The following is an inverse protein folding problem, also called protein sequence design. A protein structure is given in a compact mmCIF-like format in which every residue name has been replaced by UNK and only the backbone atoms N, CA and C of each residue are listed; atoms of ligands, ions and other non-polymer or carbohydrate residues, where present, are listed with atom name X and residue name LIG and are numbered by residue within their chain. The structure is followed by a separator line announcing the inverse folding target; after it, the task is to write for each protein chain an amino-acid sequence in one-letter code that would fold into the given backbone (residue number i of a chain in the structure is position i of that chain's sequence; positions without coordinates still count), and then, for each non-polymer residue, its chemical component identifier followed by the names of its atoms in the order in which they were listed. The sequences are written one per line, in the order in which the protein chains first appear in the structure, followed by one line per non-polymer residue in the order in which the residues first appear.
data_IF_576344486139
#
_entry.id   IF_576344486139
#
_cell.length_a   1.000
_cell.length_b   1.000
_cell.length_c   1.000
_cell.angle_alpha   90.00
_cell.angle_beta   90.00
_cell.angle_gamma   90.00
#
_symmetry.space_group_name_H-M   'P 1'
#
loop_
_entity.id
_entity.type
_entity.pdbx_description
1 polymer ?
#
# COMPACT_ATOMS: atom_id res chain seq x y z
N UNK A 1 71.29 -74.81 -39.69
CA UNK A 1 70.55 -74.85 -38.85
C UNK A 1 70.56 -73.67 -38.24
N UNK A 2 69.24 -72.89 -38.69
CA UNK A 2 68.86 -71.05 -38.75
C UNK A 2 67.93 -71.02 -37.31
N UNK A 3 68.21 -70.66 -36.60
CA UNK A 3 67.36 -70.50 -35.11
C UNK A 3 66.75 -69.25 -35.51
N UNK A 4 64.86 -69.46 -35.40
CA UNK A 4 63.88 -68.61 -35.58
C UNK A 4 64.15 -67.33 -34.90
N UNK A 5 63.68 -66.28 -35.49
CA UNK A 5 63.41 -65.30 -34.14
C UNK A 5 62.17 -65.37 -33.24
N UNK A 6 62.45 -65.24 -31.82
CA UNK A 6 61.39 -64.68 -30.59
C UNK A 6 60.75 -63.41 -31.04
N UNK A 7 59.44 -63.44 -31.14
CA UNK A 7 58.55 -61.98 -31.36
C UNK A 7 58.49 -61.27 -30.10
N UNK A 8 59.35 -59.96 -30.23
CA UNK A 8 59.42 -59.14 -29.45
C UNK A 8 57.69 -58.26 -29.06
N UNK A 9 57.06 -58.64 -30.12
CA UNK A 9 55.49 -58.05 -29.92
C UNK A 9 55.25 -57.78 -28.48
N UNK A 10 55.41 -58.69 -27.60
CA UNK A 10 54.81 -58.87 -25.76
C UNK A 10 55.13 -58.14 -25.30
N UNK A 11 56.34 -57.08 -25.67
CA UNK A 11 57.05 -55.94 -24.07
C UNK A 11 56.32 -54.80 -24.35
N UNK A 12 55.40 -54.16 -25.30
CA UNK A 12 54.56 -52.78 -25.12
C UNK A 12 53.23 -52.81 -24.64
N UNK A 13 52.56 -53.67 -24.22
CA UNK A 13 51.04 -53.51 -23.69
C UNK A 13 50.99 -53.98 -22.29
N UNK A 14 51.76 -54.14 -21.88
CA UNK A 14 51.71 -54.12 -20.03
C UNK A 14 51.87 -53.11 -19.17
N UNK A 15 52.05 -51.58 -19.78
CA UNK A 15 52.29 -51.35 -18.86
C UNK A 15 51.56 -49.51 -18.53
N UNK A 16 50.33 -49.67 -19.44
CA UNK A 16 49.89 -48.62 -19.58
C UNK A 16 48.12 -48.98 -19.14
N UNK A 17 48.02 -49.58 -17.67
CA UNK A 17 46.54 -49.63 -17.20
C UNK A 17 46.62 -50.12 -16.03
N UNK A 18 46.97 -49.20 -15.76
CA UNK A 18 46.61 -48.34 -14.04
C UNK A 18 46.85 -47.01 -13.33
N UNK A 19 45.87 -46.21 -14.04
CA UNK A 19 45.54 -45.09 -13.12
C UNK A 19 44.48 -44.33 -13.76
N UNK A 20 43.53 -44.94 -13.93
CA UNK A 20 41.79 -44.45 -13.80
C UNK A 20 41.83 -44.15 -12.68
N UNK A 21 42.06 -43.14 -11.96
CA UNK A 21 41.67 -42.22 -10.51
C UNK A 21 39.87 -42.49 -10.14
N UNK A 22 39.67 -43.84 -9.54
CA UNK A 22 37.60 -43.85 -9.50
C UNK A 22 37.71 -42.22 -8.44
N UNK A 23 37.19 -41.50 -8.83
CA UNK A 23 36.26 -40.70 -8.16
C UNK A 23 35.79 -41.82 -7.36
N UNK A 24 35.88 -41.39 -6.14
CA UNK A 24 35.11 -41.77 -5.09
C UNK A 24 33.86 -40.54 -4.79
N UNK A 25 32.67 -41.08 -6.28
CA UNK A 25 31.18 -40.33 -5.62
C UNK A 25 30.99 -41.11 -4.52
N UNK A 26 31.08 -40.16 -3.57
CA UNK A 26 30.92 -40.16 -2.07
C UNK A 26 29.22 -40.74 -2.21
N UNK A 27 28.86 -41.55 -1.35
CA UNK A 27 27.78 -41.76 -1.78
C UNK A 27 26.84 -40.75 -0.91
N UNK A 28 26.36 -39.83 -1.14
CA UNK A 28 25.65 -38.85 -0.37
C UNK A 28 24.73 -39.21 0.08
N UNK A 29 24.50 -39.19 1.27
CA UNK A 29 23.32 -39.78 2.04
C UNK A 29 22.38 -38.56 1.67
N UNK A 30 21.24 -38.80 1.24
CA UNK A 30 20.34 -37.78 0.82
C UNK A 30 19.75 -37.12 2.17
N UNK A 31 20.27 -37.58 3.32
CA UNK A 31 19.85 -36.70 4.32
C UNK A 31 20.10 -35.31 4.87
N UNK A 32 21.12 -34.80 3.81
CA UNK A 32 21.03 -33.57 4.33
C UNK A 32 19.87 -32.99 2.97
N UNK A 33 19.73 -33.52 1.96
CA UNK A 33 18.25 -33.00 1.18
C UNK A 33 17.54 -32.73 1.68
N UNK A 34 16.86 -33.60 2.62
CA UNK A 34 15.43 -33.64 3.06
C UNK A 34 16.10 -32.67 4.74
N UNK A 35 16.47 -32.57 5.10
CA UNK A 35 17.19 -31.44 6.06
C UNK A 35 16.97 -30.45 5.43
N UNK A 36 17.64 -30.23 4.39
CA UNK A 36 17.22 -28.68 3.63
C UNK A 36 16.17 -28.34 2.83
N UNK A 37 15.10 -29.54 2.66
CA UNK A 37 13.95 -29.20 2.15
C UNK A 37 13.20 -29.37 3.67
N UNK A 38 13.33 -29.30 4.50
CA UNK A 38 12.50 -29.51 5.74
C UNK A 38 12.43 -28.06 6.03
N UNK A 39 13.60 -27.68 6.33
CA UNK A 39 14.56 -26.04 6.38
C UNK A 39 13.62 -25.68 5.72
N UNK A 40 13.88 -25.49 4.44
CA UNK A 40 12.87 -24.56 3.14
C UNK A 40 11.64 -24.33 3.53
N UNK A 41 10.86 -26.08 3.51
CA UNK A 41 9.65 -25.69 4.03
C UNK A 41 9.26 -24.84 5.09
N UNK A 42 10.16 -25.17 6.64
CA UNK A 42 9.76 -24.42 7.34
C UNK A 42 9.72 -22.47 7.32
N UNK A 43 10.76 -22.48 6.73
CA UNK A 43 11.24 -20.79 6.15
C UNK A 43 9.77 -20.24 5.18
N UNK A 44 9.25 -21.01 4.41
CA UNK A 44 7.62 -21.10 3.67
C UNK A 44 6.89 -20.69 4.67
N UNK A 45 6.64 -21.79 5.96
CA UNK A 45 5.19 -21.67 6.27
C UNK A 45 5.74 -20.50 6.89
N UNK A 46 6.71 -20.27 8.27
CA UNK A 46 6.53 -19.34 8.81
C UNK A 46 6.49 -17.72 8.26
N UNK A 47 7.23 -18.13 6.97
CA UNK A 47 6.60 -16.52 5.52
C UNK A 47 5.68 -16.51 5.82
N UNK A 48 4.72 -17.55 5.36
CA UNK A 48 3.15 -17.22 5.07
C UNK A 48 2.45 -17.29 6.49
N UNK A 49 2.79 -17.62 7.40
CA UNK A 49 1.95 -17.36 8.65
C UNK A 49 2.08 -15.69 9.03
N UNK A 50 3.76 -14.74 8.88
CA UNK A 50 3.99 -13.99 9.34
C UNK A 50 2.81 -13.21 8.24
N UNK A 51 2.86 -13.58 7.23
CA UNK A 51 2.14 -12.62 6.08
C UNK A 51 0.38 -12.20 6.39
N UNK A 52 0.26 -13.73 6.71
CA UNK A 52 -1.46 -13.84 7.19
C UNK A 52 -1.71 -12.61 8.66
N UNK A 53 0.00 -13.08 9.56
CA UNK A 53 -0.75 -12.22 10.97
C UNK A 53 -0.64 -10.15 10.46
N UNK A 54 0.11 -10.27 9.08
CA UNK A 54 0.71 -8.56 8.89
C UNK A 54 -0.84 -8.05 8.15
N UNK A 55 -1.97 -9.07 7.52
CA UNK A 55 -3.20 -8.58 6.21
C UNK A 55 -4.38 -8.66 7.77
N UNK A 56 -3.99 -8.79 8.87
CA UNK A 56 -4.86 -8.95 10.41
C UNK A 56 -5.30 -7.17 10.42
N UNK A 57 -6.60 -6.69 10.83
CA UNK A 57 -6.93 -5.51 11.01
C UNK A 57 -5.59 -4.85 11.99
N UNK A 58 -5.77 -3.62 12.53
CA UNK A 58 -4.73 -2.92 13.34
C UNK A 58 -5.62 -3.08 14.59
N UNK A 59 -6.82 -2.85 15.11
CA UNK A 59 -7.84 -3.76 15.98
C UNK A 59 -9.14 -3.94 15.88
N UNK A 60 -9.29 -5.18 15.95
CA UNK A 60 -10.68 -5.63 15.12
C UNK A 60 -11.91 -5.55 15.88
N UNK A 61 -11.74 -4.91 16.98
CA UNK A 61 -12.75 -4.57 18.21
C UNK A 61 -13.22 -2.89 18.16
N UNK A 62 -12.13 -2.14 16.95
CA UNK A 62 -12.50 -0.92 17.00
C UNK A 62 -12.72 -0.58 15.88
N UNK A 63 -14.77 0.23 15.53
CA UNK A 63 -14.99 0.02 14.47
C UNK A 63 -14.84 1.63 14.37
N UNK A 64 -14.29 2.17 14.91
CA UNK A 64 -14.46 4.14 14.80
C UNK A 64 -13.99 4.52 13.80
N UNK A 65 -15.22 5.17 13.17
CA UNK A 65 -14.86 5.86 11.79
C UNK A 65 -14.20 7.33 12.11
N UNK A 66 -13.15 6.91 11.04
CA UNK A 66 -11.87 7.70 10.54
C UNK A 66 -11.46 7.89 9.31
N UNK A 67 -12.06 9.96 9.35
CA UNK A 67 -12.30 10.56 7.95
C UNK A 67 -10.49 10.58 7.65
N UNK A 68 -9.81 10.05 5.81
CA UNK A 68 -9.09 9.58 5.59
C UNK A 68 -8.81 10.57 4.37
N UNK A 69 -8.21 11.17 3.90
CA UNK A 69 -8.19 12.09 2.42
C UNK A 69 -6.68 11.67 2.01
N UNK A 70 -6.79 11.72 0.62
CA UNK A 70 -5.91 10.77 -0.25
C UNK A 70 -5.76 12.52 -1.15
N UNK A 71 -4.48 13.20 -1.19
CA UNK A 71 -4.27 13.89 -2.81
C UNK A 71 -4.21 13.45 -3.51
N UNK A 72 -4.38 14.46 -5.17
CA UNK A 72 -3.92 13.73 -6.17
C UNK A 72 -2.13 13.38 -6.41
N UNK A 73 -1.85 12.27 -6.90
CA UNK A 73 -0.89 12.49 -6.64
C UNK A 73 0.20 11.94 -5.53
N UNK A 74 -0.39 11.66 -4.62
CA UNK A 74 0.36 11.03 -3.20
C UNK A 74 1.00 10.07 -3.81
N UNK A 75 2.30 9.92 -3.20
CA UNK A 75 2.45 8.45 -3.30
C UNK A 75 2.54 7.36 -2.05
N UNK A 76 2.26 6.56 -2.54
CA UNK A 76 1.77 5.14 -1.75
C UNK A 76 2.63 4.78 -0.34
N UNK A 77 3.93 5.69 -0.51
CA UNK A 77 4.71 5.69 0.80
C UNK A 77 3.90 6.77 2.06
N UNK A 78 3.45 7.91 1.95
CA UNK A 78 3.06 9.14 2.31
C UNK A 78 1.95 8.41 2.78
N UNK A 79 0.83 8.18 1.81
CA UNK A 79 -0.65 7.46 2.01
C UNK A 79 -0.27 6.02 3.42
N UNK A 80 0.87 5.09 3.00
CA UNK A 80 0.97 4.09 3.95
C UNK A 80 1.26 4.66 5.23
N UNK A 81 2.27 5.75 5.26
CA UNK A 81 2.96 6.12 6.80
C UNK A 81 1.74 6.90 7.38
N UNK A 82 1.12 7.77 6.76
CA UNK A 82 -0.50 8.40 7.35
C UNK A 82 -1.46 7.35 8.34
N UNK A 83 -1.20 6.58 7.51
CA UNK A 83 -2.60 4.88 8.19
C UNK A 83 -1.89 4.89 8.82
N UNK A 84 -0.55 4.28 9.27
CA UNK A 84 0.02 3.72 10.18
C UNK A 84 -0.56 5.08 11.00
N UNK A 85 0.01 6.67 11.37
CA UNK A 85 -0.12 7.55 12.10
C UNK A 85 -1.62 7.48 12.81
N UNK A 86 -2.51 6.97 11.94
CA UNK A 86 -3.64 6.79 12.47
C UNK A 86 -4.03 5.90 12.88
N UNK A 87 -3.38 4.64 13.05
CA UNK A 87 -3.66 3.61 13.42
C UNK A 87 -4.81 2.35 12.41
N UNK A 88 -4.73 2.46 11.45
CA UNK A 88 -5.52 1.74 10.39
C UNK A 88 -4.85 0.94 10.10
N UNK A 89 -3.52 0.56 10.04
CA UNK A 89 -2.80 -0.25 9.79
C UNK A 89 -1.06 -0.43 10.90
N UNK A 90 -0.92 -1.95 10.96
CA UNK A 90 -0.03 -2.17 11.48
C UNK A 90 1.33 -2.06 10.97
N UNK A 91 2.07 -2.44 9.55
CA UNK A 91 3.38 -1.76 8.92
C UNK A 91 2.69 -0.94 7.28
N UNK A 92 3.81 0.16 7.31
CA UNK A 92 3.65 0.98 6.38
C UNK A 92 4.14 0.23 5.05
N UNK A 93 5.86 -0.53 5.42
CA UNK A 93 6.01 -1.74 4.81
C UNK A 93 5.37 -2.84 4.07
N UNK A 94 4.38 -3.60 4.73
CA UNK A 94 3.91 -4.38 4.57
C UNK A 94 2.83 -3.73 3.45
N UNK A 95 1.76 -2.79 4.14
CA UNK A 95 0.94 -2.67 3.12
C UNK A 95 1.72 -1.72 1.60
N UNK A 96 2.18 -1.47 1.62
CA UNK A 96 3.30 -1.15 0.40
C UNK A 96 3.57 -2.19 -0.54
N UNK A 97 4.36 -3.15 -0.07
CA UNK A 97 4.34 -4.23 -0.31
C UNK A 97 2.77 -5.35 -1.52
N UNK A 98 2.83 -5.24 -0.40
CA UNK A 98 1.00 -5.62 -0.60
C UNK A 98 0.26 -4.61 -2.11
N UNK A 99 0.49 -3.75 -1.91
CA UNK A 99 -0.09 -2.63 -3.14
C UNK A 99 0.97 -2.69 -4.50
N UNK A 100 2.34 -3.42 -4.27
CA UNK A 100 2.86 -3.11 -5.39
C UNK A 100 2.77 -4.76 -5.80
N UNK A 101 2.65 -5.75 -5.56
CA UNK A 101 2.52 -7.12 -5.99
C UNK A 101 1.01 -7.72 -6.30
N UNK A 102 -0.10 -6.65 -5.94
CA UNK A 102 -1.04 -6.64 -6.02
C UNK A 102 -1.33 -5.73 -7.80
N UNK A 103 -0.54 -5.35 -7.45
CA UNK A 103 -0.58 -4.18 -9.18
C UNK A 103 -1.45 -3.21 -8.98
N UNK A 104 -1.78 -2.66 -7.70
CA UNK A 104 -2.50 -1.85 -7.45
C UNK A 104 -2.19 -0.15 -7.57
N UNK A 105 -1.19 -0.02 -7.15
CA UNK A 105 -0.45 1.38 -7.00
C UNK A 105 -0.64 2.90 -7.96
N UNK A 106 -0.91 2.59 -9.34
CA UNK A 106 -1.50 2.84 -10.29
C UNK A 106 -3.20 2.50 -10.11
N UNK A 107 -4.02 2.48 -9.36
CA UNK A 107 -5.03 2.08 -9.38
C UNK A 107 -5.96 3.03 -8.39
N UNK A 108 -5.05 3.62 -7.42
CA UNK A 108 -5.44 4.30 -6.07
C UNK A 108 -6.03 5.24 -6.81
N UNK A 109 -7.12 5.83 -6.05
CA UNK A 109 -8.22 7.04 -6.57
C UNK A 109 -7.75 8.25 -5.15
N UNK A 110 -7.46 9.64 -5.62
CA UNK A 110 -7.62 10.56 -4.59
C UNK A 110 -8.80 10.64 -4.32
N UNK A 111 -9.19 10.94 -3.18
CA UNK A 111 -10.19 10.32 -2.30
C UNK A 111 -10.70 10.95 -0.90
N UNK A 112 -11.62 10.89 -0.07
CA UNK A 112 -11.70 10.93 1.44
C UNK A 112 -12.54 9.73 1.42
N UNK A 113 -11.85 8.98 2.36
CA UNK A 113 -12.22 7.62 2.52
C UNK A 113 -12.94 7.53 4.26
N UNK A 114 -13.46 6.83 4.71
CA UNK A 114 -14.02 6.29 6.12
C UNK A 114 -13.48 4.90 6.54
N UNK A 115 -12.32 4.88 7.06
CA UNK A 115 -11.25 3.97 7.59
C UNK A 115 -12.70 4.00 8.97
N UNK A 116 -12.11 2.00 9.47
CA UNK A 116 -12.28 2.02 11.02
C UNK A 116 -10.61 1.14 11.57
N UNK A 117 -9.99 1.14 12.44
CA UNK A 117 -8.74 -0.09 12.62
C UNK A 117 -9.19 -1.02 12.68
N UNK A 118 -10.89 -1.50 12.36
CA UNK A 118 -10.75 -3.07 12.55
C UNK A 118 -11.23 -3.78 11.22
N UNK A 119 -10.58 -2.81 10.10
CA UNK A 119 -10.61 -2.72 8.80
C UNK A 119 -9.52 -3.57 8.61
N UNK A 120 -9.00 -4.58 7.69
CA UNK A 120 -7.90 -4.64 6.57
C UNK A 120 -7.43 -4.63 6.22
N UNK A 121 -5.81 -4.11 5.71
CA UNK A 121 -5.34 -3.79 4.73
C UNK A 121 -5.77 -4.62 3.52
N UNK A 122 -6.67 -5.41 2.92
CA UNK A 122 -7.09 -5.53 2.19
C UNK A 122 -8.15 -5.09 1.79
N UNK A 123 -9.24 -4.66 2.28
CA UNK A 123 -10.08 -3.91 2.69
C UNK A 123 -10.43 -2.55 2.22
N UNK A 124 -8.89 -2.13 2.92
CA UNK A 124 -8.39 -0.43 2.71
C UNK A 124 -8.24 -0.12 1.37
N UNK A 125 -7.12 -1.12 0.78
CA UNK A 125 -6.53 -1.20 -0.69
C UNK A 125 -7.56 -1.14 -1.71
N UNK A 126 -9.03 -2.12 -0.96
CA UNK A 126 -10.16 -2.57 -2.56
C UNK A 126 -10.90 -0.83 -1.83
N UNK A 127 -10.59 -0.58 -1.01
CA UNK A 127 -11.70 0.99 -1.34
C UNK A 127 -10.87 2.08 -1.44
N UNK A 128 -9.72 2.49 -1.19
CA UNK A 128 -8.47 2.77 -2.66
C UNK A 128 -8.61 2.85 -3.46
N UNK A 129 -8.79 1.42 -4.30
CA UNK A 129 -9.07 1.03 -5.89
C UNK A 129 -10.08 1.55 -6.16
N UNK A 130 -11.41 1.22 -5.57
CA UNK A 130 -13.14 1.50 -6.24
C UNK A 130 -13.09 3.27 -6.18
N UNK A 131 -12.00 4.13 -5.46
CA UNK A 131 -12.00 5.31 -5.37
C UNK A 131 -13.71 5.98 -4.75
N UNK A 132 -13.45 7.47 -4.82
CA UNK A 132 -14.70 8.01 -4.13
C UNK A 132 -15.13 8.80 -5.30
N UNK A 133 -16.43 9.90 -5.13
CA UNK A 133 -17.18 10.54 -6.12
C UNK A 133 -16.60 11.85 -5.33
N UNK A 134 -15.23 12.68 -5.47
CA UNK A 134 -15.02 13.68 -4.84
C UNK A 134 -14.27 14.27 -5.48
N UNK A 135 -14.33 15.59 -5.49
CA UNK A 135 -13.50 16.90 -6.11
C UNK A 135 -12.53 17.53 -5.16
N UNK A 136 -11.40 17.63 -5.36
CA UNK A 136 -10.82 18.92 -4.66
C UNK A 136 -11.28 20.05 -5.09
N UNK A 137 -10.94 20.99 -4.14
CA UNK A 137 -11.29 22.50 -4.33
C UNK A 137 -10.32 23.36 -3.04
N UNK A 138 -9.34 24.33 -3.50
CA UNK A 138 -8.45 24.84 -2.95
C UNK A 138 -9.10 25.92 -2.63
N UNK A 139 -9.57 26.56 -1.26
CA UNK A 139 -9.70 27.97 -0.79
C UNK A 139 -8.35 28.41 -0.31
N UNK A 140 -8.09 29.81 -1.28
CA UNK A 140 -6.30 30.45 -1.03
C UNK A 140 -6.79 31.69 0.49
N UNK A 141 -6.20 32.20 1.06
CA UNK A 141 -5.80 33.00 1.57
C UNK A 141 -6.69 34.54 1.08
N UNK A 142 -7.43 35.17 2.16
CA UNK A 142 -8.08 36.48 1.61
C UNK A 142 -9.13 36.32 0.44
N UNK A 143 -9.64 35.36 0.34
CA UNK A 143 -11.47 35.21 -0.23
C UNK A 143 -12.24 35.46 0.65
N UNK A 144 -13.15 36.44 0.18
CA UNK A 144 -14.30 36.33 0.74
C UNK A 144 -15.44 35.44 0.84
N UNK A 145 -16.43 34.85 1.56
CA UNK A 145 -17.03 34.27 1.67
C UNK A 145 -18.10 34.09 -0.33
N UNK A 146 -18.20 35.40 -0.54
CA UNK A 146 -18.66 34.83 -1.98
C UNK A 146 -18.30 35.09 -3.07
N UNK A 147 -16.71 35.09 -2.32
CA UNK A 147 -15.76 34.20 -4.05
C UNK A 147 -15.73 32.88 -3.66
N UNK A 148 -15.65 32.47 -2.44
CA UNK A 148 -16.14 30.99 -2.02
C UNK A 148 -16.85 30.20 -2.52
N UNK A 149 -17.95 30.98 -2.31
CA UNK A 149 -19.55 30.16 -3.03
C UNK A 149 -19.58 30.50 -4.35
N UNK A 150 -19.07 31.72 -5.30
CA UNK A 150 -18.88 31.70 -6.23
C UNK A 150 -17.81 30.40 -7.69
N UNK A 151 -16.48 29.73 -6.53
CA UNK A 151 -15.79 29.12 -6.69
C UNK A 151 -16.44 27.72 -6.60
N UNK A 152 -17.14 27.15 -5.74
CA UNK A 152 -17.98 26.33 -5.38
C UNK A 152 -19.19 26.10 -6.60
N UNK A 153 -19.64 27.08 -7.20
CA UNK A 153 -20.56 27.02 -8.19
C UNK A 153 -19.80 26.35 -9.32
N UNK A 154 -18.71 27.32 -9.68
CA UNK A 154 -17.24 27.57 -10.78
C UNK A 154 -16.94 25.33 -10.75
N UNK A 155 -17.29 25.10 -9.88
CA UNK A 155 -16.77 23.53 -9.62
C UNK A 155 -17.96 23.17 -9.96
N UNK A 156 -18.94 23.12 -10.25
CA UNK A 156 -19.95 22.27 -10.37
C UNK A 156 -20.95 21.92 -8.93
N UNK A 157 -20.27 22.06 -7.77
CA UNK A 157 -21.72 22.09 -6.65
C UNK A 157 -22.67 22.86 -6.81
N UNK A 158 -23.80 22.50 -6.58
CA UNK A 158 -25.47 23.06 -6.47
C UNK A 158 -25.44 24.27 -5.19
N UNK A 159 -24.74 25.39 -5.34
CA UNK A 159 -24.92 26.34 -4.02
C UNK A 159 -26.21 27.48 -4.92
N UNK A 160 -26.35 27.43 -3.86
CA UNK A 160 -27.76 28.59 -3.90
C UNK A 160 -26.78 29.88 -3.58
N UNK A 161 -26.64 31.37 -3.93
CA UNK A 161 -25.51 32.03 -2.98
C UNK A 161 -26.20 33.16 -2.11
N UNK A 162 -27.65 33.10 -2.13
CA UNK A 162 -28.21 33.48 -0.96
C UNK A 162 -28.40 32.65 -0.02
N UNK A 163 -28.74 31.53 0.11
CA UNK A 163 -28.42 30.44 1.07
C UNK A 163 -27.04 30.48 1.83
N UNK A 164 -26.16 30.58 0.69
CA UNK A 164 -24.59 30.46 1.44
C UNK A 164 -24.39 31.66 2.04
N UNK A 165 -24.66 32.69 2.18
CA UNK A 165 -24.36 33.83 2.79
C UNK A 165 -25.02 33.67 4.02
N UNK A 166 -26.55 33.75 3.70
CA UNK A 166 -27.67 33.49 4.86
C UNK A 166 -26.99 32.09 5.93
N UNK A 167 -26.55 31.12 5.45
CA UNK A 167 -25.99 30.13 6.83
C UNK A 167 -24.75 30.60 7.27
N UNK A 168 -24.00 31.12 6.61
CA UNK A 168 -22.36 31.65 7.02
C UNK A 168 -22.90 32.74 8.03
N UNK A 169 -23.80 33.78 7.85
CA UNK A 169 -24.09 34.65 9.25
C UNK A 169 -24.84 33.84 10.25
N UNK A 170 -26.24 33.13 9.72
CA UNK A 170 -27.07 31.94 10.74
C UNK A 170 -25.90 31.55 11.87
N UNK A 171 -25.16 30.88 11.27
CA UNK A 171 -24.34 29.66 11.99
C UNK A 171 -22.82 30.49 12.66
N UNK A 172 -22.50 31.93 12.23
CA UNK A 172 -21.64 32.49 12.75
C UNK A 172 -20.14 31.89 12.42
N UNK A 173 -20.46 31.31 10.83
CA UNK A 173 -18.88 30.49 10.45
C UNK A 173 -17.83 32.01 9.86
N UNK A 174 -18.34 33.20 9.33
CA UNK A 174 -17.65 34.36 9.66
C UNK A 174 -16.11 34.03 9.69
N UNK A 175 -14.84 34.25 8.84
CA UNK A 175 -13.56 34.07 9.99
C UNK A 175 -13.10 32.43 10.22
N UNK A 176 -14.24 31.86 9.96
CA UNK A 176 -13.95 30.07 10.45
C UNK A 176 -13.62 29.54 8.47
N UNK A 177 -14.09 30.09 7.87
CA UNK A 177 -13.76 29.84 6.53
C UNK A 177 -12.43 29.48 6.09
N UNK A 178 -11.69 28.36 6.83
CA UNK A 178 -10.01 28.50 6.69
C UNK A 178 -9.45 28.09 5.27
N UNK A 179 -8.43 29.04 4.82
CA UNK A 179 -7.89 28.65 3.83
C UNK A 179 -6.94 27.18 3.44
N UNK A 180 -7.36 26.50 3.12
CA UNK A 180 -6.81 25.29 2.84
C UNK A 180 -7.10 24.07 1.67
N UNK A 181 -6.41 23.28 0.89
CA UNK A 181 -7.41 22.43 0.29
C UNK A 181 -8.21 21.51 0.65
N UNK A 182 -9.66 21.76 0.17
CA UNK A 182 -10.80 20.55 0.45
C UNK A 182 -11.15 19.60 -0.17
N UNK A 183 -11.62 18.26 -0.33
CA UNK A 183 -12.18 17.80 -0.75
C UNK A 183 -13.42 16.99 -0.70
N UNK A 184 -14.65 17.75 -1.53
CA UNK A 184 -15.87 17.57 -1.55
C UNK A 184 -16.22 16.19 -2.40
N UNK A 185 -17.55 15.59 -1.43
CA UNK A 185 -18.42 14.88 -2.79
C UNK A 185 -18.88 15.35 -3.72
N UNK A 186 -18.99 15.45 -4.97
CA UNK A 186 -19.45 15.74 -6.17
C UNK A 186 -20.82 16.30 -6.02
N UNK A 187 -21.60 15.43 -5.59
CA UNK A 187 -23.34 15.77 -4.83
C UNK A 187 -23.55 16.24 -3.61
N UNK A 188 -22.30 16.82 -2.68
CA UNK A 188 -22.27 17.36 -1.24
C UNK A 188 -23.04 19.02 -1.94
N UNK A 189 -24.25 19.06 -0.70
CA UNK A 189 -24.87 20.38 -0.62
C UNK A 189 -23.88 20.76 -0.09
N UNK A 190 -24.55 22.37 0.11
CA UNK A 190 -24.07 23.30 0.89
C UNK A 190 -24.12 22.95 2.27
N UNK A 191 -24.76 22.65 3.10
CA UNK A 191 -24.42 21.90 4.27
C UNK A 191 -23.78 21.47 4.70
N UNK A 192 -23.14 20.14 4.03
CA UNK A 192 -22.02 19.34 4.07
C UNK A 192 -21.04 19.85 3.48
N UNK A 193 -20.64 20.80 3.07
CA UNK A 193 -19.75 21.91 2.74
C UNK A 193 -19.15 22.42 3.62
N UNK A 194 -20.19 23.38 4.25
CA UNK A 194 -19.72 23.78 5.85
C UNK A 194 -19.07 23.15 6.92
N UNK A 195 -19.74 21.90 7.52
CA UNK A 195 -19.53 21.33 7.98
C UNK A 195 -18.12 20.85 7.57
N UNK A 196 -17.45 20.33 6.41
CA UNK A 196 -16.28 19.64 6.24
C UNK A 196 -15.03 20.92 6.41
N UNK A 197 -15.65 22.12 6.24
CA UNK A 197 -14.75 23.41 6.36
C UNK A 197 -14.65 23.54 7.89
N UNK A 198 -16.02 23.50 8.47
CA UNK A 198 -15.76 24.16 9.82
C UNK A 198 -14.82 22.89 10.59
N UNK A 199 -15.03 21.47 10.23
CA UNK A 199 -14.29 20.87 11.26
C UNK A 199 -13.08 20.42 11.16
N UNK A 200 -12.49 20.81 10.13
CA UNK A 200 -11.44 21.70 9.40
C UNK A 200 -10.32 22.28 10.59
N UNK A 201 -11.30 23.67 10.21
CA UNK A 201 -11.10 25.11 11.19
C UNK A 201 -10.72 24.33 12.39
N UNK A 202 -11.96 23.73 13.13
CA UNK A 202 -11.66 23.33 14.41
C UNK A 202 -10.42 22.59 14.72
N UNK A 203 -10.23 21.22 14.28
CA UNK A 203 -8.70 20.55 13.83
C UNK A 203 -7.76 21.43 13.99
N UNK A 204 -7.77 23.00 12.82
CA UNK A 204 -6.46 23.44 12.95
C UNK A 204 -5.86 23.96 13.95
N UNK A 205 -7.47 24.55 14.84
CA UNK A 205 -7.19 25.97 16.14
C UNK A 205 -6.88 25.10 17.23
N UNK A 206 -7.46 23.94 17.76
CA UNK A 206 -7.64 22.48 18.49
C UNK A 206 -6.01 22.09 18.51
N UNK A 207 -5.42 22.46 17.42
CA UNK A 207 -4.03 21.13 17.25
C UNK A 207 -2.81 22.24 18.13
#
# INVERSE_FOLDING_TARGET
MTKKPENTAGLFSKRFKKKIRSSNIVKKNPFYLRVLFFTFLLIIVGGVFWWKSNLQPYNPKDQTKIDFAIRKGESVSSISERLREQKLIKSPTFFKVNIVVQGLSKKIQAGTYLFSPSMSPKEISALLVKGTNDRWMTIVEGLRQEQIGAQLIKNGFAINPQEWQKKIKDENLEGKLFPDSYLFPKDADQKTILKIIEKNFQKKVTS
#
